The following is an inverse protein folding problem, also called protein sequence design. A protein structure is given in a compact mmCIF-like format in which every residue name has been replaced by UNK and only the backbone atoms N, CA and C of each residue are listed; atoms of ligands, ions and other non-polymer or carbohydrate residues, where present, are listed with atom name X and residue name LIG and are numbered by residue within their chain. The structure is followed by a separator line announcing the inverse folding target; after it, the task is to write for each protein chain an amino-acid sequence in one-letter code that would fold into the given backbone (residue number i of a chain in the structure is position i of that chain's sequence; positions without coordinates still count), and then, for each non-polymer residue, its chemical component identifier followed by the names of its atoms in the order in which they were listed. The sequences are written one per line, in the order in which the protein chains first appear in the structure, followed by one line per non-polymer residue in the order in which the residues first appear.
data_IF_421051113355
#
_entry.id   IF_421051113355
#
_cell.length_a   1.000
_cell.length_b   1.000
_cell.length_c   1.000
_cell.angle_alpha   90.00
_cell.angle_beta   90.00
_cell.angle_gamma   90.00
#
_symmetry.space_group_name_H-M   'P 1'
#
loop_
_entity.id
_entity.type
_entity.pdbx_description
1 polymer ?
#
# COMPACT_ATOMS: atom_id res chain seq x y z
N UNK A 1 -12.45 36.83 -17.34
CA UNK A 1 -12.65 36.03 -17.65
C UNK A 1 -13.08 34.85 -17.61
N UNK A 2 -14.91 35.17 -17.61
CA UNK A 2 -15.22 33.49 -16.84
C UNK A 2 -14.67 32.25 -17.16
N UNK A 3 -14.50 31.71 -16.57
CA UNK A 3 -14.62 30.38 -16.76
C UNK A 3 -15.98 29.76 -17.32
N UNK A 4 -16.08 28.81 -18.91
CA UNK A 4 -16.99 28.50 -19.57
C UNK A 4 -17.92 27.03 -18.72
N UNK A 5 -19.06 27.89 -18.31
CA UNK A 5 -19.74 26.50 -17.49
C UNK A 5 -19.26 25.05 -17.83
N UNK A 6 -18.89 24.17 -16.68
CA UNK A 6 -18.81 22.75 -16.83
C UNK A 6 -20.18 22.38 -17.47
N UNK A 7 -19.86 22.05 -18.55
CA UNK A 7 -20.41 20.71 -19.28
C UNK A 7 -20.50 19.06 -18.54
N UNK A 8 -21.84 19.39 -17.34
CA UNK A 8 -22.14 18.26 -16.24
C UNK A 8 -22.10 17.00 -17.34
N UNK A 9 -22.65 17.08 -18.43
CA UNK A 9 -23.16 15.52 -18.85
C UNK A 9 -21.39 15.18 -19.22
N UNK A 10 -20.49 15.75 -20.15
CA UNK A 10 -19.00 15.42 -20.13
C UNK A 10 -18.36 15.46 -19.20
N UNK A 11 -18.50 15.77 -18.22
CA UNK A 11 -17.96 15.81 -17.08
C UNK A 11 -18.01 14.70 -16.55
N UNK A 12 -19.18 14.69 -16.28
CA UNK A 12 -20.13 13.02 -15.40
C UNK A 12 -19.10 11.57 -16.35
N UNK A 13 -19.54 11.69 -17.63
CA UNK A 13 -18.69 10.37 -18.12
C UNK A 13 -17.31 10.62 -18.11
N UNK A 14 -16.64 11.44 -17.81
CA UNK A 14 -15.11 11.44 -17.86
C UNK A 14 -14.99 11.13 -16.31
N UNK A 15 -15.78 11.28 -15.34
CA UNK A 15 -15.89 11.19 -14.06
C UNK A 15 -16.50 9.24 -13.76
N UNK A 16 -17.41 9.46 -14.36
CA UNK A 16 -17.77 7.87 -14.52
C UNK A 16 -16.56 7.07 -14.48
N UNK A 17 -15.68 7.23 -15.85
CA UNK A 17 -14.89 6.42 -15.97
C UNK A 17 -13.50 6.55 -15.44
N UNK A 18 -12.92 7.50 -14.13
CA UNK A 18 -12.41 7.69 -13.38
C UNK A 18 -12.74 6.82 -12.29
N UNK A 19 -13.76 7.10 -12.10
CA UNK A 19 -14.38 6.28 -10.96
C UNK A 19 -14.22 5.18 -11.00
N UNK A 20 -14.75 4.36 -11.92
CA UNK A 20 -14.14 3.01 -12.93
C UNK A 20 -12.57 2.31 -12.35
N UNK A 21 -11.87 3.45 -12.45
CA UNK A 21 -10.00 2.68 -12.30
C UNK A 21 -10.10 2.97 -10.73
N UNK A 22 -10.67 4.05 -9.77
CA UNK A 22 -10.35 4.40 -8.79
C UNK A 22 -11.06 3.42 -7.85
N UNK A 23 -12.68 3.46 -7.81
CA UNK A 23 -13.39 2.78 -7.33
C UNK A 23 -12.78 1.40 -6.08
N UNK A 24 -12.32 0.53 -7.07
CA UNK A 24 -11.33 -0.51 -5.43
C UNK A 24 -10.37 -0.27 -4.59
N UNK A 25 -9.64 1.18 -4.83
CA UNK A 25 -8.78 1.79 -4.08
C UNK A 25 -9.79 2.58 -3.16
N UNK A 26 -10.93 3.67 -3.52
CA UNK A 26 -11.08 4.57 -2.75
C UNK A 26 -12.90 4.40 -2.51
N UNK A 27 -14.16 3.17 -3.43
CA UNK A 27 -15.38 2.84 -2.87
C UNK A 27 -15.31 3.11 -1.44
N UNK A 28 -14.55 2.09 -0.75
CA UNK A 28 -14.72 1.58 1.07
C UNK A 28 -14.80 3.03 1.52
N UNK A 29 -14.13 4.14 1.24
CA UNK A 29 -14.54 5.48 1.70
C UNK A 29 -15.23 6.39 0.89
N UNK A 30 -15.18 6.59 -0.10
CA UNK A 30 -16.11 7.36 -0.85
C UNK A 30 -17.51 7.03 -1.16
N UNK A 31 -17.97 5.54 -1.35
CA UNK A 31 -19.48 5.18 -2.04
C UNK A 31 -20.50 5.52 -0.75
N UNK A 32 -19.87 5.20 0.71
CA UNK A 32 -20.90 4.96 1.64
C UNK A 32 -21.88 6.41 2.04
N UNK A 33 -21.01 7.65 1.94
CA UNK A 33 -21.51 8.50 1.92
C UNK A 33 -21.85 10.22 0.56
N UNK A 34 -21.60 8.94 -0.52
CA UNK A 34 -21.62 9.48 -2.04
C UNK A 34 -22.59 10.57 -2.25
N UNK A 35 -23.84 9.57 -1.82
CA UNK A 35 -25.37 10.30 -1.85
C UNK A 35 -25.77 11.82 -1.10
N UNK A 36 -24.34 11.63 -0.04
CA UNK A 36 -25.20 13.00 0.98
C UNK A 36 -24.15 13.96 0.88
N UNK A 37 -22.86 14.06 -0.01
CA UNK A 37 -21.55 14.90 -0.53
C UNK A 37 -21.45 14.80 -1.95
N UNK A 38 -22.33 14.34 -2.69
CA UNK A 38 -21.95 13.58 -3.96
C UNK A 38 -20.83 15.08 -4.95
N UNK A 39 -20.88 16.50 -4.74
CA UNK A 39 -20.40 17.80 -5.73
C UNK A 39 -18.59 17.23 -4.92
N UNK A 40 -18.29 17.16 -3.85
CA UNK A 40 -17.55 17.24 -2.98
C UNK A 40 -16.50 15.91 -3.58
N UNK A 41 -17.45 14.74 -3.20
CA UNK A 41 -16.79 13.15 -3.83
C UNK A 41 -16.58 13.18 -5.22
N UNK A 42 -17.01 14.05 -6.49
CA UNK A 42 -16.72 13.93 -7.54
C UNK A 42 -15.61 15.64 -7.81
N UNK A 43 -15.71 16.33 -6.86
CA UNK A 43 -14.40 16.96 -7.01
C UNK A 43 -12.76 16.09 -6.60
N UNK A 44 -13.08 15.28 -5.24
CA UNK A 44 -12.21 14.58 -4.81
C UNK A 44 -11.72 13.60 -5.91
N UNK A 45 -12.35 13.04 -6.51
CA UNK A 45 -12.14 12.22 -8.18
C UNK A 45 -11.08 12.78 -8.71
N UNK A 46 -11.71 14.16 -9.13
CA UNK A 46 -10.76 14.51 -10.23
C UNK A 46 -9.67 15.61 -9.85
N UNK A 47 -9.61 15.87 -8.45
CA UNK A 47 -8.44 16.08 -8.14
C UNK A 47 -7.31 15.09 -8.30
N UNK A 48 -7.61 13.54 -7.78
CA UNK A 48 -7.15 12.56 -8.02
C UNK A 48 -6.43 12.52 -9.02
N UNK A 49 -7.34 12.61 -10.39
CA UNK A 49 -7.24 11.93 -11.73
C UNK A 49 -6.01 13.16 -11.86
N UNK A 50 -5.75 14.30 -12.02
CA UNK A 50 -5.34 15.28 -12.05
C UNK A 50 -3.93 14.75 -11.60
N UNK A 51 -3.59 14.21 -10.13
CA UNK A 51 -2.71 13.64 -9.54
C UNK A 51 -2.15 12.17 -9.86
N UNK A 52 -3.22 11.57 -10.41
CA UNK A 52 -2.15 10.01 -11.22
C UNK A 52 -1.83 10.67 -12.62
N UNK A 53 -2.40 11.95 -12.81
CA UNK A 53 -1.66 12.10 -14.52
C UNK A 53 -0.82 13.08 -14.43
N UNK A 54 -0.05 13.17 -13.22
CA UNK A 54 0.95 14.07 -12.55
C UNK A 54 0.76 15.59 -12.62
N UNK A 55 0.24 15.95 -13.19
CA UNK A 55 -0.80 17.08 -13.12
C UNK A 55 -1.22 17.72 -11.42
N UNK A 56 0.42 16.97 -10.56
CA UNK A 56 -0.01 17.77 -9.29
C UNK A 56 -0.33 19.00 -8.99
N UNK A 57 0.51 20.30 -9.76
CA UNK A 57 -0.23 21.83 -9.35
C UNK A 57 -1.42 21.39 -9.61
N UNK A 58 -2.48 21.07 -10.63
CA UNK A 58 -4.24 21.01 -10.72
C UNK A 58 -4.91 20.49 -9.54
N UNK A 59 -4.38 19.00 -9.60
CA UNK A 59 -4.28 18.68 -8.47
C UNK A 59 -4.69 19.20 -6.53
N UNK A 60 -3.51 19.41 -6.64
CA UNK A 60 -3.13 20.64 -5.34
C UNK A 60 -3.86 21.53 -5.43
N UNK A 61 -4.50 22.13 -6.49
CA UNK A 61 -4.92 23.60 -6.66
C UNK A 61 -6.68 23.29 -6.07
N UNK A 62 -7.07 22.04 -6.93
CA UNK A 62 -8.50 21.54 -6.50
C UNK A 62 -8.49 21.28 -5.08
N UNK A 63 -7.93 20.60 -4.53
CA UNK A 63 -8.05 19.85 -3.28
C UNK A 63 -7.99 20.93 -2.13
N UNK A 64 -7.15 22.21 -2.58
CA UNK A 64 -7.40 23.43 -1.85
C UNK A 64 -8.57 24.07 -1.64
N UNK A 65 -9.13 23.76 -3.03
CA UNK A 65 -10.64 24.93 -2.83
C UNK A 65 -11.69 23.53 -2.86
N UNK A 66 -11.81 22.79 -2.39
CA UNK A 66 -12.68 21.07 -1.74
C UNK A 66 -12.31 21.63 -0.23
N UNK A 67 -11.34 21.87 0.48
CA UNK A 67 -11.14 21.53 1.79
C UNK A 67 -11.88 21.67 2.61
N UNK A 68 -12.76 22.84 2.23
CA UNK A 68 -13.82 24.19 3.46
C UNK A 68 -14.99 22.87 3.30
N UNK A 69 -15.24 21.93 2.43
CA UNK A 69 -16.18 21.29 2.26
C UNK A 69 -16.29 20.21 2.43
N UNK A 70 -15.12 19.37 2.89
CA UNK A 70 -14.89 18.28 3.64
C UNK A 70 -15.43 18.01 5.20
N UNK A 71 -16.66 17.68 5.02
CA UNK A 71 -17.11 18.02 6.46
C UNK A 71 -16.82 16.32 6.94
N UNK A 72 -16.94 15.49 6.35
CA UNK A 72 -17.41 13.77 6.57
C UNK A 72 -15.46 13.41 6.68
N UNK A 73 -15.52 12.53 8.06
CA UNK A 73 -14.04 11.60 8.39
C UNK A 73 -13.76 10.99 6.69
N UNK A 74 -14.27 10.70 6.11
CA UNK A 74 -13.88 9.62 5.13
C UNK A 74 -13.61 10.80 3.91
N UNK A 75 -14.41 11.60 3.22
CA UNK A 75 -13.83 12.89 3.13
C UNK A 75 -12.41 13.88 3.35
N UNK A 76 -12.35 13.68 5.01
CA UNK A 76 -11.45 14.16 5.40
C UNK A 76 -10.13 13.14 5.00
N UNK A 77 -10.43 12.06 5.44
CA UNK A 77 -9.23 10.85 5.28
C UNK A 77 -8.80 11.00 3.37
N UNK A 78 -9.55 11.01 2.41
CA UNK A 78 -9.77 10.65 1.13
C UNK A 78 -8.53 11.87 0.78
N UNK A 79 -9.17 13.53 1.15
CA UNK A 79 -8.26 14.77 0.95
C UNK A 79 -7.20 14.60 1.52
N UNK A 80 -6.93 14.43 2.87
CA UNK A 80 -5.60 14.19 3.39
C UNK A 80 -4.67 13.11 2.66
N UNK A 81 -5.20 12.05 2.74
CA UNK A 81 -4.37 11.12 2.12
C UNK A 81 -3.98 12.03 0.19
N UNK A 82 -4.50 12.40 -0.16
CA UNK A 82 -4.68 12.70 -1.74
C UNK A 82 -3.44 14.07 -1.69
N UNK A 83 -3.65 14.92 -0.96
CA UNK A 83 -2.19 16.06 -0.46
C UNK A 83 -1.54 15.22 0.10
N UNK A 84 -1.13 14.09 0.86
CA UNK A 84 -0.16 12.75 1.11
C UNK A 84 0.75 12.84 -0.91
N UNK A 85 -0.70 12.09 -1.42
CA UNK A 85 0.38 12.24 -2.75
C UNK A 85 0.43 12.93 -3.60
N UNK A 86 0.51 14.33 -3.39
CA UNK A 86 1.37 15.45 -4.20
C UNK A 86 2.28 15.62 -3.55
N UNK A 87 2.44 15.15 -2.21
CA UNK A 87 3.99 15.50 -1.50
C UNK A 87 4.81 14.06 -1.98
N UNK A 88 4.22 12.80 -1.95
CA UNK A 88 4.83 11.82 -2.65
C UNK A 88 5.78 12.45 -3.60
N UNK A 89 4.95 12.43 -4.69
CA UNK A 89 5.37 13.24 -5.99
C UNK A 89 6.13 14.22 -6.09
N UNK A 90 6.21 14.53 -5.34
CA UNK A 90 7.13 16.37 -5.04
C UNK A 90 8.41 15.82 -4.51
N UNK A 91 8.40 14.54 -3.81
CA UNK A 91 9.53 13.94 -3.45
C UNK A 91 9.74 14.76 -1.75
N UNK A 92 8.70 15.23 -1.47
CA UNK A 92 8.87 15.95 0.07
C UNK A 92 8.28 14.89 1.04
N UNK A 93 9.27 13.83 1.96
CA UNK A 93 9.10 12.45 2.53
C UNK A 93 8.41 12.73 3.48
N UNK A 94 9.06 14.50 4.24
CA UNK A 94 8.50 14.08 5.63
C UNK A 94 6.58 15.26 5.87
N UNK A 95 6.89 15.20 4.49
CA UNK A 95 5.40 15.59 4.47
C UNK A 95 4.51 15.09 4.33
N UNK A 96 4.88 13.99 3.10
CA UNK A 96 4.22 13.28 2.86
C UNK A 96 3.62 12.01 3.48
N UNK A 97 4.58 11.57 4.97
CA UNK A 97 4.45 10.61 5.97
C UNK A 97 3.59 11.48 7.02
N UNK A 98 3.59 12.92 6.99
CA UNK A 98 2.34 13.75 8.29
C UNK A 98 1.08 13.90 7.50
N UNK A 99 0.92 13.56 6.27
CA UNK A 99 -0.09 13.65 5.57
C UNK A 99 -1.09 12.37 5.53
N UNK A 100 -0.02 11.11 5.70
CA UNK A 100 -0.40 9.90 5.63
C UNK A 100 -1.01 9.39 7.06
N UNK A 101 -0.09 10.02 8.07
CA UNK A 101 -0.42 10.10 9.52
C UNK A 101 -1.67 10.49 9.56
N UNK A 102 -2.05 11.35 9.24
CA UNK A 102 -3.56 12.28 9.28
C UNK A 102 -4.49 11.50 8.77
N UNK A 103 -4.32 11.21 7.22
CA UNK A 103 -5.38 10.14 7.03
C UNK A 103 -5.55 9.23 7.66
N UNK A 104 -4.93 8.11 8.53
CA UNK A 104 -4.86 7.35 9.28
C UNK A 104 -5.61 6.93 10.47
N UNK A 105 -6.01 9.24 10.83
CA UNK A 105 -6.58 9.57 11.89
C UNK A 105 -7.75 9.42 11.79
N UNK A 106 -8.77 9.51 10.12
CA UNK A 106 -9.88 9.77 9.67
C UNK A 106 -10.35 8.91 9.45
N UNK A 107 -9.85 7.95 9.05
CA UNK A 107 -10.33 6.30 8.29
C UNK A 107 -10.06 5.43 8.20
N UNK A 108 -10.79 4.43 9.33
CA UNK A 108 -11.18 3.72 10.21
C UNK A 108 -11.06 2.08 9.34
N UNK A 109 -11.99 2.32 7.92
CA UNK A 109 -11.77 1.35 6.91
C UNK A 109 -10.87 1.87 5.62
N UNK A 110 -9.91 2.43 5.55
CA UNK A 110 -9.00 3.28 4.63
C UNK A 110 -7.64 2.57 4.91
N UNK A 111 -7.56 1.24 4.03
CA UNK A 111 -6.16 0.51 4.23
C UNK A 111 -4.65 1.23 3.90
N UNK A 112 -4.95 2.22 2.57
CA UNK A 112 -3.76 2.98 1.39
C UNK A 112 -3.11 3.52 2.55
N UNK A 113 -3.43 4.80 3.62
CA UNK A 113 -2.59 5.13 4.80
C UNK A 113 -1.90 4.55 5.06
N UNK A 114 -1.65 3.35 5.26
CA UNK A 114 -1.60 2.22 6.30
C UNK A 114 -0.85 1.41 5.55
N UNK A 115 -0.78 1.50 4.64
CA UNK A 115 0.25 0.57 3.47
C UNK A 115 1.21 1.32 2.90
N UNK A 116 1.46 2.92 2.85
CA UNK A 116 1.66 3.94 2.76
C UNK A 116 2.90 4.19 3.88
N UNK A 117 2.35 3.75 5.04
CA UNK A 117 3.27 4.27 5.89
C UNK A 117 4.09 3.25 6.63
N UNK A 118 3.35 1.49 6.17
CA UNK A 118 4.23 0.36 6.31
C UNK A 118 5.39 0.63 5.15
N UNK A 119 4.95 0.90 4.20
CA UNK A 119 6.18 0.71 3.00
C UNK A 119 7.22 1.33 3.26
N UNK A 120 7.08 2.95 3.79
CA UNK A 120 7.96 4.24 4.20
C UNK A 120 9.15 3.64 5.91
N UNK A 121 8.14 2.71 6.69
CA UNK A 121 8.64 2.22 7.63
C UNK A 121 9.76 1.30 7.56
N UNK A 122 9.07 0.39 6.83
CA UNK A 122 10.23 -0.75 5.81
C UNK A 122 11.33 -0.16 5.47
N UNK A 123 11.25 0.54 4.58
CA UNK A 123 12.41 1.38 3.84
C UNK A 123 13.74 1.53 4.97
N UNK A 124 12.79 2.49 5.70
CA UNK A 124 13.86 2.74 7.25
C UNK A 124 14.49 2.06 8.03
N UNK A 125 14.03 0.53 7.34
CA UNK A 125 14.54 -0.63 8.59
C UNK A 125 13.43 -0.29 10.23
N UNK A 126 12.56 0.51 9.38
CA UNK A 126 11.56 0.27 11.04
C UNK A 126 10.58 -0.44 11.24
N UNK A 127 11.36 -2.12 11.43
CA UNK A 127 10.50 -3.08 11.02
C UNK A 127 9.00 -3.07 11.56
N UNK A 128 9.24 -3.08 13.15
CA UNK A 128 7.89 -3.00 14.01
C UNK A 128 6.82 -1.98 13.73
N UNK A 129 7.53 -0.67 13.53
CA UNK A 129 6.33 -0.25 12.63
C UNK A 129 6.08 -0.65 11.78
N UNK A 130 6.68 -0.85 11.20
CA UNK A 130 5.84 -1.51 9.36
C UNK A 130 5.11 -2.84 9.75
N UNK A 131 5.65 -3.47 10.55
CA UNK A 131 4.81 -4.72 10.71
C UNK A 131 3.25 -4.31 11.54
N UNK A 132 3.35 -3.32 12.19
CA UNK A 132 1.91 -2.73 12.97
C UNK A 132 0.79 -2.43 11.99
N UNK A 133 1.64 -1.31 10.90
CA UNK A 133 1.37 -0.36 10.09
C UNK A 133 0.69 -1.47 8.58
N UNK A 134 1.36 -2.94 8.47
CA UNK A 134 0.53 -3.51 7.41
C UNK A 134 -0.25 -4.24 8.63
N UNK A 135 -0.20 -4.94 9.36
CA UNK A 135 -1.19 -5.57 10.31
C UNK A 135 -2.33 -4.71 10.62
N UNK A 136 -2.64 -3.37 10.45
CA UNK A 136 -3.73 -2.51 10.51
C UNK A 136 -4.24 -2.10 9.30
N UNK A 137 -3.52 -2.39 7.88
CA UNK A 137 -4.12 -2.17 6.53
C UNK A 137 -4.67 -3.74 5.90
N UNK A 138 -3.96 -5.12 6.84
CA UNK A 138 -4.94 -6.20 6.44
C UNK A 138 -6.40 -6.35 7.13
N UNK A 139 -6.50 -5.74 8.48
CA UNK A 139 -7.39 -5.40 9.10
C UNK A 139 -8.25 -4.63 8.42
N UNK A 140 -8.16 -3.97 8.35
CA UNK A 140 -9.02 -2.72 7.54
C UNK A 140 -9.47 -3.47 5.75
N UNK A 141 -8.74 -4.31 4.85
CA UNK A 141 -8.83 -5.00 3.69
C UNK A 141 -10.05 -6.05 4.39
N UNK A 142 -9.69 -7.14 5.36
CA UNK A 142 -10.58 -8.01 5.94
C UNK A 142 -11.71 -7.68 6.45
N UNK A 143 -12.29 -6.73 7.04
CA UNK A 143 -13.42 -5.91 7.27
C UNK A 143 -14.32 -5.44 6.02
N UNK A 144 -13.48 -5.28 4.69
CA UNK A 144 -13.95 -5.08 3.88
C UNK A 144 -15.05 -6.41 3.18
N UNK A 145 -16.14 -6.04 2.26
CA UNK A 145 -16.68 -7.46 1.73
C UNK A 145 -15.70 -7.79 0.46
N UNK A 146 -15.54 -9.37 0.28
CA UNK A 146 -15.31 -9.95 -0.50
C UNK A 146 -15.21 -9.68 -2.22
N UNK A 147 -16.06 -8.83 -2.38
CA UNK A 147 -16.46 -8.54 -3.66
C UNK A 147 -15.62 -6.76 -3.77
N UNK A 148 -15.52 -6.33 -2.96
CA UNK A 148 -14.76 -5.10 -2.70
C UNK A 148 -13.50 -4.97 -2.58
N UNK A 149 -12.73 -5.92 -1.72
CA UNK A 149 -11.22 -6.44 -1.32
C UNK A 149 -10.90 -6.12 -2.33
N UNK A 150 -9.33 -5.31 -2.11
CA UNK A 150 -8.35 -5.82 -3.03
C UNK A 150 -7.03 -7.24 -2.59
N UNK A 151 -7.64 -8.33 -3.13
CA UNK A 151 -6.68 -9.29 -2.86
C UNK A 151 -5.92 -9.44 -3.21
N UNK A 152 -5.13 -8.27 -4.32
CA UNK A 152 -4.01 -8.26 -4.86
C UNK A 152 -2.81 -7.96 -4.02
N UNK A 153 -3.51 -6.74 -3.09
CA UNK A 153 -3.20 -5.66 -2.50
C UNK A 153 -3.29 -6.18 -1.11
N UNK A 154 -4.07 -7.50 -0.40
CA UNK A 154 -3.98 -8.08 0.46
C UNK A 154 -3.32 -9.32 0.99
N UNK A 155 -2.66 -10.03 -0.85
CA UNK A 155 -1.59 -10.65 -0.36
C UNK A 155 -0.13 -9.98 -0.25
N UNK A 156 0.25 -8.94 -1.01
CA UNK A 156 0.93 -7.89 -0.92
C UNK A 156 1.40 -7.45 0.53
N UNK A 157 0.08 -6.66 1.74
CA UNK A 157 0.40 -6.60 2.52
C UNK A 157 0.96 -7.81 3.71
N UNK A 158 0.41 -8.93 3.61
CA UNK A 158 0.99 -10.36 4.13
C UNK A 158 2.37 -10.68 3.39
N UNK A 159 2.69 -10.31 2.52
CA UNK A 159 4.03 -10.64 2.08
C UNK A 159 5.13 -9.48 2.86
N UNK A 160 4.66 -8.60 2.88
CA UNK A 160 5.68 -7.55 3.62
C UNK A 160 5.91 -7.68 4.62
N UNK A 161 4.50 -8.00 5.19
CA UNK A 161 4.64 -8.69 7.02
C UNK A 161 5.40 -9.20 7.06
N UNK A 162 5.53 -10.40 6.31
CA UNK A 162 6.42 -11.90 6.35
C UNK A 162 7.74 -10.95 6.36
N UNK A 163 8.20 -10.44 5.79
CA UNK A 163 9.21 -9.37 5.42
C UNK A 163 9.83 -8.31 6.62
N UNK A 164 9.18 -7.96 7.18
CA UNK A 164 8.82 -7.20 8.31
C UNK A 164 9.17 -8.14 9.11
N UNK A 165 8.49 -9.29 9.88
CA UNK A 165 8.56 -10.06 10.84
C UNK A 165 9.57 -11.07 10.62
N UNK A 166 10.03 -11.44 9.41
CA UNK A 166 11.80 -11.91 9.58
C UNK A 166 12.70 -10.93 10.21
N UNK A 167 12.59 -9.85 9.48
CA UNK A 167 14.00 -9.16 9.91
C UNK A 167 13.86 -8.54 11.30
N UNK A 168 12.42 -8.93 12.25
CA UNK A 168 12.49 -8.99 13.62
C UNK A 168 13.08 -10.36 14.38
N UNK A 169 12.89 -11.47 13.36
CA UNK A 169 13.52 -12.64 14.24
C UNK A 169 11.76 -13.65 15.09
N UNK A 170 11.09 -13.04 14.18
CA UNK A 170 9.73 -13.20 14.65
C UNK A 170 9.55 -14.64 13.70
N UNK A 171 10.08 -15.32 13.53
CA UNK A 171 10.13 -16.26 12.11
C UNK A 171 8.36 -17.33 12.50
N UNK A 172 8.32 -17.28 13.98
CA UNK A 172 6.86 -18.29 13.82
C UNK A 172 5.72 -17.36 13.28
N UNK A 173 5.70 -16.08 13.85
CA UNK A 173 4.50 -15.35 13.18
C UNK A 173 4.47 -14.88 11.34
N UNK A 174 6.04 -15.23 10.84
CA UNK A 174 6.72 -14.35 9.73
C UNK A 174 5.88 -15.40 8.88
N UNK A 175 6.26 -17.00 9.30
CA UNK A 175 5.30 -18.39 8.72
C UNK A 175 4.00 -18.34 8.55
N UNK A 176 3.64 -17.64 9.72
CA UNK A 176 1.68 -17.78 9.15
C UNK A 176 1.56 -16.36 8.67
N UNK A 177 2.50 -15.29 8.48
CA UNK A 177 1.58 -14.08 7.61
C UNK A 177 2.10 -14.77 6.05
N UNK A 178 3.01 -15.75 6.04
CA UNK A 178 3.73 -16.37 4.30
C UNK A 178 2.29 -17.26 4.05
N UNK A 179 1.96 -18.18 5.00
CA UNK A 179 1.05 -18.80 4.69
C UNK A 179 -0.67 -18.24 4.41
N UNK A 180 -0.77 -17.06 4.93
CA UNK A 180 -2.04 -15.85 4.21
C UNK A 180 -1.85 -15.83 3.22
N UNK A 181 -0.37 -15.34 2.56
CA UNK A 181 -0.04 -14.41 1.51
C UNK A 181 -0.48 -14.98 0.36
N UNK A 182 -0.10 -16.45 0.40
CA UNK A 182 -0.18 -17.52 -0.15
C UNK A 182 -1.94 -17.88 -0.71
N UNK A 183 -2.36 -17.70 0.52
CA UNK A 183 -3.80 -17.82 -0.05
C UNK A 183 -4.65 -17.03 -1.10
N UNK A 184 -3.68 -15.87 -1.44
CA UNK A 184 -4.31 -14.33 -2.66
C UNK A 184 -3.01 -14.33 -3.54
N UNK A 185 -3.00 -13.86 -4.67
CA UNK A 185 -2.70 -13.64 -5.83
C UNK A 185 -1.16 -13.17 -5.05
N UNK A 186 0.13 -13.34 -5.59
CA UNK A 186 1.61 -13.10 -5.29
C UNK A 186 2.15 -11.73 -6.24
N UNK A 187 2.24 -10.75 -5.61
CA UNK A 187 2.69 -9.75 -6.25
C UNK A 187 4.48 -10.81 -6.67
N UNK A 188 4.62 -10.25 -8.06
CA UNK A 188 6.56 -10.27 -8.13
C UNK A 188 7.43 -10.11 -6.97
N UNK A 189 8.63 -11.20 -7.17
CA UNK A 189 9.37 -11.03 -5.86
C UNK A 189 9.02 -11.85 -4.42
N UNK A 190 7.61 -11.82 -4.07
CA UNK A 190 6.97 -12.50 -3.00
C UNK A 190 7.99 -13.98 -2.68
N UNK A 191 8.53 -14.45 -3.94
CA UNK A 191 9.36 -15.88 -3.36
C UNK A 191 10.09 -15.79 -3.01
N UNK A 192 10.98 -14.40 -3.35
CA UNK A 192 12.19 -13.85 -2.66
C UNK A 192 11.92 -13.57 -0.92
N UNK A 193 11.05 -13.03 -0.67
CA UNK A 193 10.61 -12.80 0.58
C UNK A 193 10.80 -14.40 1.85
N UNK A 194 9.84 -15.06 0.84
CA UNK A 194 9.83 -16.34 1.54
C UNK A 194 11.18 -17.13 1.09
N UNK A 195 12.02 -17.22 0.58
CA UNK A 195 13.60 -17.68 0.50
C UNK A 195 14.03 -17.16 1.63
N UNK A 196 14.15 -15.87 1.93
CA UNK A 196 14.88 -15.05 2.79
C UNK A 196 14.28 -15.48 4.08
N UNK A 197 12.85 -15.70 4.30
CA UNK A 197 12.11 -16.09 5.96
C UNK A 197 13.03 -17.80 5.71
N UNK A 198 12.72 -18.84 4.86
CA UNK A 198 13.39 -19.89 5.01
C UNK A 198 14.46 -20.28 5.64
N UNK A 199 15.37 -19.68 4.65
CA UNK A 199 16.79 -19.14 5.41
C UNK A 199 17.18 -18.83 6.52
N UNK A 200 16.74 -17.72 6.86
CA UNK A 200 16.53 -17.97 8.33
C UNK A 200 16.35 -18.33 9.13
N UNK A 201 15.34 -19.28 8.90
CA UNK A 201 14.57 -20.52 9.59
C UNK A 201 15.68 -21.51 10.04
N UNK A 202 16.72 -21.44 8.84
CA UNK A 202 17.31 -22.50 8.32
C UNK A 202 17.25 -24.07 7.65
N UNK A 203 16.08 -23.53 7.06
CA UNK A 203 15.19 -24.51 6.05
C UNK A 203 15.58 -24.47 4.87
N UNK A 204 17.16 -25.01 4.40
CA UNK A 204 17.82 -24.72 2.90
C UNK A 204 16.71 -25.68 1.92
N UNK A 205 16.09 -26.79 2.12
CA UNK A 205 15.62 -27.11 1.56
C UNK A 205 13.90 -26.49 0.62
N UNK A 206 13.16 -25.68 1.79
CA UNK A 206 12.58 -24.95 1.86
C UNK A 206 12.55 -23.51 0.90
N UNK A 207 13.90 -22.91 1.31
CA UNK A 207 15.11 -21.64 0.90
C UNK A 207 14.89 -22.33 -1.13
N UNK A 208 15.16 -23.42 -1.28
CA UNK A 208 16.16 -23.84 -2.90
C UNK A 208 14.50 -23.88 -3.21
N UNK A 209 13.15 -24.60 -2.93
CA UNK A 209 12.21 -24.41 -3.65
C UNK A 209 11.84 -22.86 -3.98
N UNK A 210 11.76 -22.06 -3.29
CA UNK A 210 11.55 -20.54 -3.52
C UNK A 210 12.50 -19.77 -4.48
N UNK A 211 13.43 -20.19 -4.37
CA UNK A 211 14.43 -19.79 -5.30
C UNK A 211 14.53 -20.40 -6.33
N UNK A 212 13.43 -21.99 -6.87
CA UNK A 212 13.53 -21.89 -8.03
C UNK A 212 12.12 -21.23 -8.63
N UNK A 213 11.12 -21.25 -8.01
CA UNK A 213 10.29 -20.65 -7.96
C UNK A 213 10.12 -19.38 -8.44
N UNK A 214 11.08 -18.32 -8.19
CA UNK A 214 11.71 -16.86 -8.46
C UNK A 214 12.20 -17.05 -9.72
N UNK A 215 12.90 -18.13 -10.16
CA UNK A 215 13.78 -18.14 -10.96
C UNK A 215 12.42 -18.62 -12.52
N UNK A 216 11.91 -19.38 -12.16
CA UNK A 216 11.03 -19.21 -13.02
C UNK A 216 10.06 -18.26 -13.94
N UNK A 217 9.55 -17.40 -12.78
CA UNK A 217 8.69 -15.92 -12.49
C UNK A 217 9.34 -14.88 -12.70
N UNK A 218 11.09 -14.55 -11.88
CA UNK A 218 11.50 -13.42 -11.76
C UNK A 218 12.62 -13.70 -11.61
N UNK A 219 13.60 -13.51 -12.99
CA UNK A 219 15.14 -14.49 -13.28
C UNK A 219 15.70 -13.02 -12.51
N UNK A 220 15.74 -12.13 -12.65
CA UNK A 220 16.20 -10.65 -12.20
C UNK A 220 16.48 -10.33 -10.76
N UNK A 221 15.77 -11.35 -10.33
CA UNK A 221 16.35 -11.19 -8.35
C UNK A 221 16.90 -12.16 -8.15
N UNK A 222 16.77 -12.99 -8.92
CA UNK A 222 17.53 -14.63 -8.22
C UNK A 222 19.05 -14.50 -7.98
N UNK A 223 19.71 -13.74 -8.42
CA UNK A 223 21.55 -13.78 -8.16
C UNK A 223 21.04 -13.00 -6.49
N UNK A 224 20.75 -11.96 -6.50
CA UNK A 224 20.77 -11.05 -5.17
C UNK A 224 20.23 -12.05 -3.68
N UNK A 225 18.64 -12.82 -4.21
CA UNK A 225 18.12 -13.62 -3.22
C UNK A 225 19.10 -14.79 -3.36
N UNK A 226 19.65 -15.24 -4.43
CA UNK A 226 20.51 -16.55 -3.80
C UNK A 226 21.84 -15.88 -2.73
N UNK A 227 22.19 -14.53 -3.49
CA UNK A 227 23.67 -14.29 -2.17
C UNK A 227 23.24 -14.24 -0.81
N UNK A 228 22.11 -13.24 -0.96
CA UNK A 228 21.61 -12.64 0.46
C UNK A 228 21.19 -14.34 1.12
N UNK A 229 20.02 -15.65 0.74
CA UNK A 229 19.86 -16.73 1.63
C UNK A 229 21.06 -17.68 1.86
N UNK A 230 22.28 -17.39 0.78
CA UNK A 230 23.34 -18.07 1.01
C UNK A 230 24.19 -17.58 2.45
N UNK A 231 24.49 -16.52 2.30
CA UNK A 231 25.27 -15.47 3.43
C UNK A 231 24.13 -15.97 4.84
N UNK A 232 22.66 -15.90 4.94
CA UNK A 232 22.10 -16.33 6.09
C UNK A 232 22.14 -17.76 6.67
N UNK A 233 21.90 -18.42 5.58
CA UNK A 233 22.55 -19.75 5.94
C UNK A 233 23.94 -20.02 6.41
N UNK A 234 25.15 -19.62 5.79
CA UNK A 234 26.61 -19.34 6.10
C UNK A 234 26.33 -19.27 8.11
N UNK A 235 25.55 -17.98 8.52
CA UNK A 235 25.54 -17.56 9.57
C UNK A 235 26.85 -16.13 9.47
N UNK A 236 26.88 -15.89 8.10
CA UNK A 236 27.93 -14.64 7.55
C UNK A 236 26.69 -13.13 7.46
N UNK A 237 25.42 -13.07 7.41
CA UNK A 237 24.75 -12.08 7.07
C UNK A 237 24.43 -11.58 8.57
N UNK A 238 24.54 -10.06 8.21
CA UNK A 238 24.86 -9.23 9.54
C UNK A 238 23.68 -8.77 10.31
N UNK A 239 22.27 -8.96 9.38
CA UNK A 239 21.38 -9.32 9.91
C UNK A 239 20.34 -10.58 10.67
N UNK A 240 21.20 -11.40 10.60
CA UNK A 240 21.25 -12.83 10.76
C UNK A 240 21.87 -13.50 11.32
N UNK A 241 22.65 -13.12 12.53
CA UNK A 241 23.77 -13.90 13.28
C UNK A 241 22.94 -15.43 13.89
N UNK A 242 23.79 -16.14 13.38
CA UNK A 242 24.02 -17.77 14.29
C UNK A 242 24.86 -17.91 15.36
N UNK A 243 23.56 -18.13 16.55
CA UNK A 243 24.24 -17.61 18.05
C UNK A 243 24.83 -18.74 18.06
N UNK A 244 26.16 -18.96 18.34
CA UNK A 244 27.01 -20.24 18.37
C UNK A 244 26.70 -20.70 19.77
#
# INVERSE_FOLDING_TARGET
MENPPIDFETAEFALRRSWEIHRQAFGPILEPAFEENQQVRILLINALNHISNRDVKRGMKLLKEIHPHCIYDEDKAAWTFFVGLCFEMGGAREQMLQWYENAAKFGHRFYLPFMKLAKAAHTQAQFQKGADYYKTAIDCLLEMSENDRDEVILGSAYTNLTSCLTMLHQYTDAEKAWMEAQKYPLQPGADATAAILYAAMQNAEKTAVHIQQLKEKFPGWVAQTVEMTRQILDGTHPAFPVEK
#
